data_IF_226940101656
#
_entry.id   IF_226940101656
#
_cell.length_a   1.000
_cell.length_b   1.000
_cell.length_c   1.000
_cell.angle_alpha   90.00
_cell.angle_beta   90.00
_cell.angle_gamma   90.00
#
_symmetry.space_group_name_H-M   'P 1'
#
loop_
_entity.id
_entity.type
_entity.pdbx_description
1 polymer ?
#
# COMPACT_ATOMS: atom_id res chain seq x y z
N UNK A 1 -8.73 -12.64 9.77
CA UNK A 1 -9.33 -11.31 9.97
C UNK A 1 -10.74 -11.54 9.24
N UNK A 2 -11.94 -12.03 9.56
CA UNK A 2 -13.10 -11.51 8.77
C UNK A 2 -13.12 -11.21 7.59
N UNK A 3 -13.38 -10.77 6.44
CA UNK A 3 -13.53 -9.92 5.06
C UNK A 3 -14.35 -8.53 5.57
N UNK A 4 -15.63 -8.85 6.61
CA UNK A 4 -16.19 -8.26 7.56
C UNK A 4 -15.87 -7.12 8.06
N UNK A 5 -14.32 -7.05 8.70
CA UNK A 5 -13.41 -6.31 9.31
C UNK A 5 -12.52 -5.23 8.59
N UNK A 6 -12.55 -5.55 7.06
CA UNK A 6 -11.87 -4.65 6.03
C UNK A 6 -13.57 -3.31 5.86
N UNK A 7 -12.12 -2.19 5.71
CA UNK A 7 -12.54 -0.93 5.35
C UNK A 7 -13.59 -1.62 3.67
N UNK A 8 -14.29 -0.84 3.09
CA UNK A 8 -15.30 -0.67 2.01
C UNK A 8 -14.25 0.28 0.92
N UNK A 9 -14.36 -0.05 -0.68
CA UNK A 9 -14.00 0.59 -1.19
C UNK A 9 -14.81 1.54 -1.43
N UNK A 10 -14.36 3.08 -1.66
CA UNK A 10 -14.92 4.17 -2.13
C UNK A 10 -14.82 5.05 -3.54
N UNK A 11 -13.94 3.99 -4.46
CA UNK A 11 -13.93 4.38 -5.49
C UNK A 11 -12.61 5.48 -5.54
N UNK A 12 -11.52 5.86 -4.55
CA UNK A 12 -10.14 6.35 -4.13
C UNK A 12 -9.58 5.09 -3.24
N UNK A 13 -8.76 4.76 -4.18
CA UNK A 13 -7.73 3.59 -3.22
C UNK A 13 -6.34 4.53 -3.30
N UNK A 14 -5.76 4.32 -2.19
CA UNK A 14 -4.06 3.76 -2.38
C UNK A 14 -3.44 2.88 -1.86
N UNK A 15 -1.92 2.65 -2.85
CA UNK A 15 -1.43 1.27 -2.51
C UNK A 15 -0.27 1.60 -2.24
N UNK A 16 0.63 1.30 -1.09
CA UNK A 16 1.85 0.96 -0.68
C UNK A 16 2.15 -0.87 -0.33
N UNK A 17 3.82 -0.27 -0.34
CA UNK A 17 4.58 -1.69 0.57
C UNK A 17 5.76 -1.10 1.82
N UNK A 18 5.12 -2.17 2.61
CA UNK A 18 6.13 -1.58 4.10
C UNK A 18 6.49 -3.06 3.74
N UNK A 19 8.33 -3.04 4.21
CA UNK A 19 9.06 -4.32 4.40
C UNK A 19 8.48 -4.71 6.38
N UNK A 20 8.65 -5.84 6.42
CA UNK A 20 8.64 -6.07 7.90
C UNK A 20 10.03 -7.41 8.05
N UNK A 21 10.99 -6.58 8.74
CA UNK A 21 12.19 -7.34 9.01
C UNK A 21 11.88 -8.24 10.28
N UNK A 22 12.20 -9.24 10.04
CA UNK A 22 12.46 -10.59 10.94
C UNK A 22 13.75 -10.66 11.95
N UNK A 23 14.87 -10.00 11.36
CA UNK A 23 16.06 -10.19 11.85
C UNK A 23 17.02 -9.07 11.81
N UNK A 24 18.01 -8.72 12.36
CA UNK A 24 18.94 -8.13 11.77
C UNK A 24 19.80 -8.68 10.64
N UNK A 25 20.43 -7.48 9.79
CA UNK A 25 20.79 -8.43 8.59
C UNK A 25 22.36 -9.50 8.90
N UNK A 26 23.43 -9.15 10.01
CA UNK A 26 24.16 -9.60 10.39
C UNK A 26 23.94 -11.27 11.05
N UNK A 27 22.72 -11.30 11.66
CA UNK A 27 22.00 -12.66 12.22
C UNK A 27 21.43 -13.29 11.39
N UNK A 28 20.99 -12.81 9.99
CA UNK A 28 20.73 -13.89 9.38
C UNK A 28 20.67 -15.77 9.00
N UNK A 29 22.45 -15.63 9.37
CA UNK A 29 23.08 -17.25 9.19
C UNK A 29 22.24 -17.86 10.46
N UNK A 30 22.09 -17.30 11.45
CA UNK A 30 21.54 -17.52 12.94
C UNK A 30 19.99 -18.05 13.33
N UNK A 31 19.27 -17.24 12.66
CA UNK A 31 18.08 -17.40 12.05
C UNK A 31 16.93 -18.37 11.25
N UNK A 32 17.15 -19.51 12.28
CA UNK A 32 16.12 -20.52 11.79
C UNK A 32 14.71 -20.42 11.50
N UNK A 33 14.33 -19.94 12.65
CA UNK A 33 12.90 -19.64 12.48
C UNK A 33 12.19 -19.52 11.08
N UNK A 34 12.78 -18.46 10.20
CA UNK A 34 12.30 -18.24 8.79
C UNK A 34 13.25 -18.72 7.56
N UNK A 35 13.81 -19.52 8.11
CA UNK A 35 14.57 -20.48 6.68
C UNK A 35 13.66 -20.82 5.42
N UNK A 36 13.67 -20.14 4.62
CA UNK A 36 12.79 -20.59 3.19
C UNK A 36 11.09 -20.07 3.40
N UNK A 37 10.99 -19.11 4.74
CA UNK A 37 9.81 -18.19 4.27
C UNK A 37 10.38 -16.85 4.01
N UNK A 38 11.43 -16.75 4.33
CA UNK A 38 11.52 -15.23 4.80
C UNK A 38 12.50 -15.22 3.29
N UNK A 39 13.06 -13.76 2.52
CA UNK A 39 14.02 -13.80 1.67
C UNK A 39 14.60 -12.20 2.32
N UNK A 40 15.61 -11.96 1.28
CA UNK A 40 16.81 -10.85 1.24
C UNK A 40 15.43 -10.10 0.25
N UNK A 41 14.91 -8.45 0.51
CA UNK A 41 14.74 -7.48 -0.19
C UNK A 41 15.45 -6.57 -0.03
N UNK A 42 15.00 -5.37 -1.31
CA UNK A 42 15.59 -4.29 -1.18
C UNK A 42 14.10 -3.04 -0.81
N UNK A 43 14.66 -1.81 -0.50
CA UNK A 43 13.66 -1.19 -0.13
C UNK A 43 14.71 0.23 -0.02
N UNK A 44 13.93 1.92 0.05
CA UNK A 44 14.59 2.81 0.07
C UNK A 44 15.71 3.36 1.14
N UNK A 45 15.33 1.86 2.42
CA UNK A 45 16.05 2.27 3.47
C UNK A 45 17.32 0.84 3.04
N UNK A 46 17.52 0.64 2.00
CA UNK A 46 18.55 -1.10 1.71
C UNK A 46 18.08 -1.95 1.89
N UNK A 47 18.83 -3.04 1.62
CA UNK A 47 18.20 -4.47 2.19
C UNK A 47 17.98 -5.07 3.48
N UNK A 48 17.21 -5.73 3.43
CA UNK A 48 16.57 -6.32 4.85
C UNK A 48 16.05 -8.22 4.61
N UNK A 49 16.12 -8.73 5.70
CA UNK A 49 15.47 -9.80 5.20
C UNK A 49 13.97 -9.97 6.27
N UNK A 50 12.96 -10.57 5.32
CA UNK A 50 12.23 -10.85 5.81
C UNK A 50 11.08 -10.58 4.49
N UNK A 51 9.80 -9.98 5.10
CA UNK A 51 8.58 -10.32 4.36
C UNK A 51 8.09 -8.81 3.93
N UNK A 52 7.27 -8.52 2.65
CA UNK A 52 6.81 -7.19 2.60
C UNK A 52 5.11 -7.33 2.92
N UNK A 53 4.77 -6.42 3.23
CA UNK A 53 3.46 -6.34 3.53
C UNK A 53 2.65 -5.14 2.79
N UNK A 54 1.74 -5.89 1.93
CA UNK A 54 0.94 -4.94 0.93
C UNK A 54 0.01 -4.08 1.04
N UNK A 55 -0.10 -3.14 0.97
CA UNK A 55 -1.14 -2.68 1.87
C UNK A 55 -2.36 -1.74 0.90
N UNK A 56 -3.55 -1.61 0.83
CA UNK A 56 -4.78 -1.17 -0.21
C UNK A 56 -5.52 -0.42 0.76
N UNK A 57 -5.78 0.88 0.99
CA UNK A 57 -6.58 1.46 1.85
C UNK A 57 -7.59 2.22 0.86
N UNK A 58 -8.72 2.59 1.76
CA UNK A 58 -9.27 3.90 1.06
C UNK A 58 -8.87 5.49 1.37
N UNK A 59 -9.42 6.39 1.08
CA UNK A 59 -9.36 8.33 0.97
C UNK A 59 -9.43 8.08 2.58
N UNK A 60 -10.42 7.35 3.29
CA UNK A 60 -10.55 7.42 5.13
C UNK A 60 -9.61 6.75 5.79
N UNK A 61 -8.00 5.84 5.03
CA UNK A 61 -7.49 5.19 5.83
C UNK A 61 -7.56 3.66 6.67
N UNK A 62 -9.14 3.65 5.58
CA UNK A 62 -9.74 1.90 6.04
C UNK A 62 -8.77 1.03 5.32
N UNK A 63 -7.74 0.03 5.79
CA UNK A 63 -7.69 -1.20 5.07
C UNK A 63 -8.75 -1.82 4.44
N UNK A 64 -8.52 -1.70 3.19
CA UNK A 64 -9.18 -2.85 2.42
C UNK A 64 -8.61 -4.29 1.68
N UNK A 65 -7.77 -4.32 1.46
CA UNK A 65 -7.02 -5.08 0.96
C UNK A 65 -5.65 -5.61 1.11
N UNK A 66 -4.87 -6.45 2.27
CA UNK A 66 -3.58 -6.81 2.04
C UNK A 66 -3.39 -8.17 1.56
N UNK A 67 -1.58 -7.94 1.79
CA UNK A 67 -0.94 -9.29 1.29
C UNK A 67 0.21 -9.44 1.72
N UNK A 68 0.62 -10.63 2.06
CA UNK A 68 1.98 -10.87 2.51
C UNK A 68 2.94 -11.53 1.70
N UNK A 69 4.23 -10.98 1.40
CA UNK A 69 4.87 -11.44 0.71
C UNK A 69 6.38 -11.53 0.86
N UNK A 70 7.07 -12.36 0.37
CA UNK A 70 8.29 -12.48 0.72
C UNK A 70 8.95 -11.23 0.24
N UNK A 71 10.38 -10.56 1.13
CA UNK A 71 10.84 -9.29 0.90
C UNK A 71 11.58 -9.30 -0.61
N UNK A 72 11.53 -10.36 -1.29
CA UNK A 72 12.50 -10.32 -2.76
C UNK A 72 11.24 -10.20 -3.42
N UNK A 73 9.54 -9.97 -3.19
CA UNK A 73 8.93 -10.02 -4.30
C UNK A 73 8.93 -8.42 -4.55
N UNK A 74 8.17 -8.25 -5.97
CA UNK A 74 8.19 -6.63 -6.45
C UNK A 74 7.01 -6.51 -6.43
N UNK A 75 6.63 -5.07 -6.05
CA UNK A 75 5.59 -4.49 -5.75
C UNK A 75 4.70 -4.55 -7.30
N UNK A 76 5.36 -4.32 -8.11
CA UNK A 76 4.75 -4.77 -9.58
C UNK A 76 4.45 -5.94 -10.14
N UNK A 77 4.48 -7.07 -9.03
CA UNK A 77 4.08 -8.12 -9.30
C UNK A 77 2.40 -8.41 -10.04
N UNK A 78 2.04 -9.11 -11.17
CA UNK A 78 0.83 -9.21 -11.80
C UNK A 78 0.09 -10.17 -10.47
N UNK A 79 0.32 -11.17 -10.14
CA UNK A 79 -0.54 -12.10 -9.47
C UNK A 79 -0.82 -11.07 -8.28
N UNK A 80 0.15 -10.63 -7.66
CA UNK A 80 0.16 -9.33 -6.17
C UNK A 80 -1.32 -8.62 -6.68
N UNK A 81 -1.13 -7.63 -7.56
CA UNK A 81 -1.51 -7.08 -8.32
C UNK A 81 -2.90 -7.09 -8.10
N UNK A 82 -3.29 -8.33 -9.17
CA UNK A 82 -4.43 -8.48 -9.23
C UNK A 82 -5.34 -9.13 -7.97
N UNK A 83 -5.12 -9.94 -6.98
CA UNK A 83 -5.67 -10.21 -5.89
C UNK A 83 -5.51 -8.86 -5.20
N UNK A 84 -4.88 -8.26 -5.14
CA UNK A 84 -4.74 -6.85 -3.94
C UNK A 84 -6.37 -6.10 -4.77
N UNK A 85 -6.65 -6.08 -6.29
CA UNK A 85 -7.97 -5.35 -6.86
C UNK A 85 -8.87 -5.90 -6.62
N UNK A 86 -9.03 -7.74 -6.60
CA UNK A 86 -10.39 -8.02 -6.63
C UNK A 86 -11.49 -7.68 -6.11
N UNK A 87 -11.73 -6.76 -5.08
CA UNK A 87 -12.65 -5.98 -4.64
C UNK A 87 -12.73 -4.28 -5.14
N UNK A 88 -11.84 -3.93 -5.56
CA UNK A 88 -11.55 -2.38 -6.40
C UNK A 88 -12.70 -2.12 -7.29
N UNK A 89 -12.62 -0.63 -7.18
CA UNK A 89 -13.18 -0.32 -8.32
C UNK A 89 -12.63 1.49 -8.38
N UNK A 90 -13.13 1.53 -9.21
CA UNK A 90 -12.68 3.51 -9.26
C UNK A 90 -11.20 3.63 -9.60
N UNK A 91 -10.73 4.78 -9.31
CA UNK A 91 -8.99 4.73 -9.24
C UNK A 91 -8.18 4.12 -7.93
N UNK A 92 -7.00 4.01 -8.31
CA UNK A 92 -5.75 3.05 -7.39
C UNK A 92 -4.45 3.90 -7.25
N UNK A 93 -4.04 4.66 -6.78
CA UNK A 93 -3.01 5.45 -6.26
C UNK A 93 -1.68 4.79 -5.98
N UNK A 94 -0.64 4.68 -6.59
CA UNK A 94 0.05 3.58 -6.42
C UNK A 94 1.74 4.68 -6.20
N UNK A 95 3.06 4.20 -6.17
CA UNK A 95 4.17 4.65 -6.71
C UNK A 95 4.61 4.20 -7.57
N UNK A 96 6.09 4.59 -8.45
CA UNK A 96 6.62 4.47 -9.06
C UNK A 96 7.05 2.96 -9.31
N UNK A 97 7.15 2.06 -7.77
CA UNK A 97 7.32 0.83 -8.55
C UNK A 97 6.34 -0.17 -8.61
N UNK A 98 4.77 0.72 -8.66
CA UNK A 98 3.74 0.12 -8.95
C UNK A 98 3.28 0.37 -10.73
N UNK A 99 4.16 0.25 -11.41
CA UNK A 99 4.40 0.66 -12.84
C UNK A 99 4.21 -0.68 -13.62
N UNK A 100 3.43 -1.07 -14.25
CA UNK A 100 3.03 -2.21 -14.57
C UNK A 100 3.02 -2.44 -15.90
N UNK A 101 3.01 -3.62 -16.86
CA UNK A 101 3.34 -3.98 -18.49
C UNK A 101 1.80 -3.62 -18.89
N UNK A 102 1.78 -3.23 -19.79
CA UNK A 102 0.24 -2.55 -20.59
C UNK A 102 -0.66 -3.76 -20.26
N UNK A 103 -0.31 -4.70 -20.72
CA UNK A 103 -1.29 -6.07 -20.84
C UNK A 103 -1.99 -6.18 -19.35
N UNK A 104 -1.22 -5.85 -17.99
CA UNK A 104 -1.86 -5.91 -16.58
C UNK A 104 -2.37 -4.75 -16.79
N UNK A 105 -2.49 -3.26 -17.10
CA UNK A 105 -2.95 -2.47 -17.10
C UNK A 105 -4.07 -2.47 -17.62
N UNK A 106 -4.53 -2.61 -18.87
CA UNK A 106 -5.69 -3.16 -19.21
C UNK A 106 -6.54 -4.38 -18.71
N UNK A 107 -5.77 -5.09 -18.30
CA UNK A 107 -6.79 -6.21 -17.58
C UNK A 107 -7.47 -5.75 -16.11
N UNK A 108 -6.79 -4.65 -15.05
CA UNK A 108 -6.91 -3.76 -14.50
C UNK A 108 -8.07 -2.60 -14.71
N UNK A 109 -8.11 -1.92 -15.39
CA UNK A 109 -9.19 -1.36 -16.07
C UNK A 109 -10.21 -2.01 -16.67
N UNK A 110 -10.36 -3.02 -17.47
CA UNK A 110 -11.39 -3.82 -18.05
C UNK A 110 -11.72 -4.45 -16.55
N UNK A 111 -11.28 -4.89 -15.51
CA UNK A 111 -12.24 -4.93 -13.82
C UNK A 111 -12.74 -3.53 -13.47
N UNK A 112 -12.67 -2.87 -14.37
CA UNK A 112 -13.29 -1.37 -13.18
C UNK A 112 -11.64 -0.57 -12.50
N UNK A 113 -10.80 -0.97 -12.28
CA UNK A 113 -9.71 -0.27 -11.45
C UNK A 113 -8.85 0.64 -12.51
N UNK A 114 -8.46 2.04 -12.46
CA UNK A 114 -7.54 2.93 -13.04
C UNK A 114 -6.40 2.83 -12.25
N UNK A 115 -5.21 1.81 -12.41
CA UNK A 115 -3.83 2.28 -12.01
C UNK A 115 -3.53 3.91 -12.31
N UNK A 116 -3.37 4.43 -11.50
CA UNK A 116 -2.42 6.30 -11.53
C UNK A 116 -1.95 5.90 -10.72
N UNK A 117 -0.33 6.15 -11.14
CA UNK A 117 1.26 5.86 -10.64
C UNK A 117 1.86 7.39 -11.56
N UNK A 118 3.03 8.16 -10.44
CA UNK A 118 4.13 8.77 -11.13
C UNK A 118 4.91 7.92 -11.90
N UNK A 119 5.38 8.46 -12.82
CA UNK A 119 6.02 8.27 -13.74
C UNK A 119 7.62 8.47 -13.58
N UNK A 120 8.52 7.27 -14.24
CA UNK A 120 10.03 7.24 -13.63
C UNK A 120 10.54 8.70 -14.81
N UNK A 121 11.40 9.77 -14.24
CA UNK A 121 12.28 10.54 -14.71
C UNK A 121 12.45 10.71 -16.74
N UNK A 122 12.96 9.16 -17.17
CA UNK A 122 12.86 8.70 -18.26
C UNK A 122 11.81 8.07 -18.77
N UNK A 123 10.63 8.62 -18.57
CA UNK A 123 9.52 8.31 -19.37
C UNK A 123 8.82 9.53 -19.99
N UNK A 124 8.01 9.18 -21.10
CA UNK A 124 7.65 10.21 -21.48
C UNK A 124 6.57 10.97 -20.62
N UNK A 125 6.27 12.19 -20.45
CA UNK A 125 5.24 12.56 -19.55
C UNK A 125 3.53 11.96 -19.90
N UNK A 126 3.01 11.98 -19.36
CA UNK A 126 1.45 11.94 -19.82
C UNK A 126 0.74 12.74 -19.25
N UNK A 127 -0.35 13.17 -19.85
CA UNK A 127 -1.35 14.23 -19.69
C UNK A 127 -2.08 13.77 -18.15
N UNK A 128 -2.55 14.63 -17.23
CA UNK A 128 -2.52 13.68 -15.90
C UNK A 128 -3.83 15.09 -15.36
N UNK A 129 -4.70 14.29 -15.00
CA UNK A 129 -5.77 15.34 -14.37
C UNK A 129 -4.96 16.06 -13.30
N UNK A 130 -5.51 16.92 -12.75
CA UNK A 130 -5.17 18.18 -11.74
C UNK A 130 -5.53 17.48 -10.47
N UNK A 131 -6.56 16.93 -10.52
CA UNK A 131 -6.89 15.39 -9.43
C UNK A 131 -6.32 14.52 -9.31
N UNK A 132 -5.97 13.61 -10.23
CA UNK A 132 -4.73 13.06 -10.04
C UNK A 132 -3.26 13.42 -9.57
N UNK A 133 -2.99 14.23 -9.67
CA UNK A 133 -1.91 15.11 -9.50
C UNK A 133 -1.76 15.19 -8.20
N UNK A 134 -3.15 15.93 -7.54
CA UNK A 134 -3.38 16.03 -6.07
C UNK A 134 -3.43 14.82 -5.30
N UNK A 135 -4.18 13.54 -5.80
CA UNK A 135 -4.47 12.35 -4.71
C UNK A 135 -2.70 11.90 -5.12
N UNK A 136 -2.16 11.82 -6.19
CA UNK A 136 -0.74 11.38 -5.54
C UNK A 136 0.19 11.61 -5.04
N UNK A 137 -0.18 13.62 -4.38
CA UNK A 137 0.91 13.79 -3.63
C UNK A 137 -0.14 13.75 -2.24
N UNK A 138 -1.25 13.26 -2.18
CA UNK A 138 -2.05 12.50 -0.45
C UNK A 138 -1.48 11.32 -0.77
N UNK A 139 -0.67 10.68 -1.72
CA UNK A 139 -0.74 9.09 -1.16
C UNK A 139 0.29 9.23 0.34
N UNK A 140 0.82 9.83 0.77
CA UNK A 140 1.32 9.90 2.09
C UNK A 140 0.62 9.16 3.12
N UNK A 141 -0.75 9.68 3.10
CA UNK A 141 -1.83 8.92 3.65
C UNK A 141 -1.43 7.52 4.24
N UNK A 142 -1.11 6.78 2.96
CA UNK A 142 -0.72 5.55 3.17
C UNK A 142 0.24 4.75 4.10
N UNK A 143 1.45 5.89 3.96
CA UNK A 143 2.84 6.12 4.70
C UNK A 143 2.63 5.90 6.00
N UNK A 144 1.99 7.23 6.42
CA UNK A 144 1.05 7.51 7.77
C UNK A 144 0.42 6.23 8.50
N UNK A 145 -0.73 5.54 7.56
CA UNK A 145 -1.17 3.90 7.92
C UNK A 145 0.29 2.83 8.28
N UNK A 146 0.85 3.24 7.50
CA UNK A 146 1.99 1.92 7.91
C UNK A 146 2.84 2.08 8.99
N UNK A 147 2.63 3.37 8.53
CA UNK A 147 4.06 4.14 10.42
C UNK A 147 2.89 4.05 11.73
N UNK A 148 1.50 3.44 11.61
CA UNK A 148 0.41 3.57 13.03
C UNK A 148 0.23 2.13 13.13
N UNK A 149 0.66 1.18 12.04
CA UNK A 149 0.99 -0.37 11.81
C UNK A 149 2.09 -1.02 12.58
N UNK A 150 3.05 -0.27 12.27
CA UNK A 150 4.84 -0.38 12.77
C UNK A 150 4.60 -0.01 14.26
N UNK A 151 4.12 1.14 14.73
CA UNK A 151 4.44 2.29 15.89
C UNK A 151 3.37 2.20 17.25
N UNK A 152 2.13 2.11 16.73
CA UNK A 152 0.77 1.56 17.77
C UNK A 152 0.75 0.63 17.42
N UNK A 153 0.46 -0.20 16.63
CA UNK A 153 -0.02 -1.50 16.58
C UNK A 153 0.87 -2.87 16.67
N UNK A 154 2.01 -2.25 16.34
CA UNK A 154 3.62 -3.13 16.30
C UNK A 154 3.49 -4.40 16.02
N UNK A 155 2.72 -4.67 14.67
CA UNK A 155 3.56 -5.45 13.49
C UNK A 155 5.29 -5.92 13.34
N UNK A 156 5.57 -5.01 13.00
CA UNK A 156 6.93 -5.10 13.59
C UNK A 156 7.87 -5.25 14.35
N UNK A 157 7.76 -6.94 14.98
CA UNK A 157 8.44 -7.76 15.98
C UNK A 157 9.59 -8.22 15.42
N UNK A 158 10.37 -8.37 16.20
CA UNK A 158 11.56 -9.48 15.71
C UNK A 158 11.80 -10.52 16.19
N UNK A 159 11.36 -10.70 17.43
CA UNK A 159 11.91 -12.07 18.21
C UNK A 159 10.84 -12.87 18.35
N UNK A 160 10.21 -13.47 16.84
CA UNK A 160 9.13 -14.37 16.94
C UNK A 160 9.84 -15.74 16.91
N UNK A 161 9.45 -16.95 17.76
CA UNK A 161 9.75 -18.44 18.32
C UNK A 161 9.33 -18.81 16.71
N UNK A 162 8.26 -18.56 16.28
CA UNK A 162 7.39 -19.26 14.98
C UNK A 162 7.17 -18.20 13.76
N UNK A 163 6.84 -18.97 12.58
CA UNK A 163 6.08 -18.10 12.06
C UNK A 163 4.42 -18.08 12.06
N UNK A 164 3.82 -19.46 12.97
CA UNK A 164 2.61 -18.85 12.88
C UNK A 164 2.55 -18.01 14.44
N UNK A 165 3.37 -17.67 15.02
CA UNK A 165 3.15 -16.46 15.92
C UNK A 165 3.94 -15.12 14.93
N UNK A 166 4.39 -14.64 14.15
CA UNK A 166 4.52 -13.79 13.44
C UNK A 166 3.50 -13.74 13.11
N UNK A 167 2.48 -14.87 12.16
CA UNK A 167 1.20 -14.19 11.33
C UNK A 167 0.64 -13.84 12.30
N UNK A 168 0.18 -14.58 13.41
CA UNK A 168 -0.68 -14.28 14.53
C UNK A 168 -0.51 -13.08 14.77
N UNK A 169 0.45 -12.07 15.37
CA UNK A 169 0.88 -11.18 15.59
C UNK A 169 0.20 -10.03 14.35
N UNK A 170 0.95 -10.56 13.29
CA UNK A 170 0.59 -9.63 11.74
C UNK A 170 -1.19 -9.26 11.68
N UNK A 171 -1.91 -10.05 11.92
CA UNK A 171 -3.17 -10.51 11.81
C UNK A 171 -3.64 -9.81 13.09
N UNK A 172 -3.19 -9.93 14.44
CA UNK A 172 -3.96 -8.97 15.48
C UNK A 172 -3.45 -7.46 15.55
N UNK A 173 -2.08 -7.18 14.90
CA UNK A 173 -2.01 -6.09 14.81
C UNK A 173 -2.79 -5.34 13.41
N UNK A 174 -3.71 -5.56 12.23
CA UNK A 174 -4.22 -5.64 11.62
C UNK A 174 -5.53 -5.36 11.90
N UNK A 175 -5.85 -6.31 12.85
CA UNK A 175 -7.76 -6.24 13.73
C UNK A 175 -7.12 -5.16 14.62
N UNK A 176 -6.13 -4.86 15.18
CA UNK A 176 -6.00 -3.54 16.00
C UNK A 176 -6.57 -2.24 15.38
N UNK A 177 -5.60 -2.47 14.62
CA UNK A 177 -5.77 -0.86 13.73
C UNK A 177 -7.36 -0.72 13.09
N UNK A 178 -8.12 -1.41 12.72
CA UNK A 178 -9.33 -1.25 12.30
C UNK A 178 -10.29 -0.99 13.60
N UNK A 179 -10.03 -1.09 14.82
CA UNK A 179 -10.46 -0.34 15.84
C UNK A 179 -9.64 1.03 16.66
N UNK A 180 -9.01 1.47 15.81
CA UNK A 180 -8.20 2.74 16.42
C UNK A 180 -9.52 3.85 16.01
N UNK A 181 -9.62 4.99 16.94
CA UNK A 181 -10.98 5.88 16.80
C UNK A 181 -10.60 6.64 15.76
N UNK A 182 -9.31 7.14 15.32
CA UNK A 182 -8.78 7.88 14.54
C UNK A 182 -7.86 7.03 13.47
N UNK A 183 -8.41 7.40 11.96
CA UNK A 183 -7.32 7.01 11.46
C UNK A 183 -6.74 8.35 10.66
N UNK A 184 -5.40 8.05 10.27
CA UNK A 184 -4.94 8.88 8.36
C UNK A 184 -5.86 8.72 7.64
N UNK A 185 -6.58 9.98 7.18
CA UNK A 185 -7.26 10.14 6.15
C UNK A 185 -6.89 11.37 5.21
N UNK A 186 -7.61 11.26 4.60
CA UNK A 186 -7.71 12.40 3.56
C UNK A 186 -9.03 13.61 3.43
N UNK A 187 -9.17 14.42 4.00
CA UNK A 187 -10.24 15.24 3.49
C UNK A 187 -10.63 15.64 2.29
N UNK A 188 -11.50 14.66 1.72
CA UNK A 188 -11.79 15.25 0.84
C UNK A 188 -12.73 16.22 0.25
N UNK A 189 -13.26 17.20 1.53
CA UNK A 189 -13.95 18.27 0.80
C UNK A 189 -13.66 19.20 -0.01
N UNK A 190 -13.58 19.01 -1.62
CA UNK A 190 -13.44 19.90 -2.34
C UNK A 190 -15.03 20.52 -2.28
N UNK A 191 -14.78 21.65 -1.87
CA UNK A 191 -15.65 22.96 -1.74
C UNK A 191 -15.23 23.20 -3.40
N UNK A 192 -15.97 22.74 -4.32
CA UNK A 192 -15.96 24.22 -5.22
C UNK A 192 -16.86 25.01 -5.02
N UNK A 193 -15.56 26.27 -4.76
CA UNK A 193 -16.47 27.26 -4.86
C UNK A 193 -16.38 28.10 -6.40
N UNK A 194 -17.78 27.64 -6.67
CA UNK A 194 -18.66 28.41 -7.81
C UNK A 194 -18.37 29.68 -7.57
N UNK A 195 -18.21 30.63 -6.89
CA UNK A 195 -18.05 31.82 -6.57
C UNK A 195 -16.70 32.44 -7.16
N UNK A 196 -15.53 31.91 -7.43
CA UNK A 196 -14.34 32.26 -7.72
C UNK A 196 -14.49 31.75 -9.23
N UNK A 197 -15.42 32.06 -9.97
CA UNK A 197 -14.89 32.26 -11.51
C UNK A 197 -13.90 33.13 -11.93
N UNK A 198 -12.93 32.35 -12.83
CA UNK A 198 -11.84 32.70 -13.07
C UNK A 198 -12.03 33.77 -14.14
N UNK A 199 -12.22 35.30 -13.37
CA UNK A 199 -12.12 36.45 -14.49
C UNK A 199 -10.88 36.37 -15.06
N UNK A 200 -10.41 36.00 -16.07
CA UNK A 200 -9.77 36.21 -17.45
C UNK A 200 -9.50 37.45 -17.92
N UNK A 201 -8.66 38.36 -17.25
CA UNK A 201 -8.65 39.64 -17.57
C UNK A 201 -8.23 39.33 -18.95
N UNK A 202 -8.23 39.62 -19.97
CA UNK A 202 -7.46 40.21 -21.54
C UNK A 202 -6.89 41.75 -21.14
#
# INVERSE_FOLDING_TARGET
VSAQSLGKCTGISFIDSTRLEVCAKERIHQNKVFIGAATRGYSTMGWFYGFKLHLVINDMGEIIAFQLTQGSVSDNNTDLLLTLCKQLFGKLYGDKGYLVKQAVFEQLFHSGVQLVTKIKRNMKNKLMSIFDKLMLRKRSVVECVNDALKNICQIEHSRHRSISGFIINLYSGLAAYNFLPKKPSIKTQFEFDDSKSLQLSL
#
